data_IF_033460014508
#
_entry.id   IF_033460014508
#
_cell.length_a   1.000
_cell.length_b   1.000
_cell.length_c   1.000
_cell.angle_alpha   90.00
_cell.angle_beta   90.00
_cell.angle_gamma   90.00
#
_symmetry.space_group_name_H-M   'P 1'
#
loop_
_entity.id
_entity.type
_entity.pdbx_description
1 polymer ?
#
# COMPACT_ATOMS: atom_id res chain seq x y z
N UNK A 1 -4.90 3.40 15.86
CA UNK A 1 -6.22 4.57 15.04
C UNK A 1 -6.42 3.54 13.87
N UNK A 2 -7.35 3.64 13.20
CA UNK A 2 -7.19 3.41 11.69
C UNK A 2 -6.54 3.82 10.88
N UNK A 3 -5.91 3.58 9.89
CA UNK A 3 -4.83 4.46 9.36
C UNK A 3 -6.50 4.97 8.04
N UNK A 4 -5.50 6.15 7.47
CA UNK A 4 -6.51 7.39 6.81
C UNK A 4 -5.55 7.96 5.84
N UNK A 5 -5.52 6.79 4.32
CA UNK A 5 -4.38 6.88 3.56
C UNK A 5 -4.57 8.36 2.70
N UNK A 6 -3.96 8.88 2.42
CA UNK A 6 -3.85 10.02 1.31
C UNK A 6 -4.56 9.71 -0.09
N UNK A 7 -4.73 10.78 -0.75
CA UNK A 7 -5.22 10.63 -1.85
C UNK A 7 -4.11 9.79 -2.99
N UNK A 8 -2.36 10.56 -2.89
CA UNK A 8 -1.34 9.88 -3.60
C UNK A 8 -1.09 8.11 -2.89
N UNK A 9 -1.00 8.06 -1.81
CA UNK A 9 -1.33 6.74 -1.49
C UNK A 9 -2.33 5.57 -1.82
N UNK A 10 -3.72 6.22 -2.02
CA UNK A 10 -4.60 5.44 -3.16
C UNK A 10 -4.19 5.96 -4.51
N UNK A 11 -3.69 6.39 -5.02
CA UNK A 11 -3.37 6.33 -6.28
C UNK A 11 -1.98 5.46 -6.65
N UNK A 12 -1.22 5.13 -6.26
CA UNK A 12 -0.03 4.39 -6.22
C UNK A 12 -0.48 2.77 -5.88
N UNK A 13 -1.26 2.80 -4.64
CA UNK A 13 -1.96 1.13 -4.73
C UNK A 13 -3.07 0.96 -5.92
N UNK A 14 -4.02 1.85 -6.25
CA UNK A 14 -4.66 1.55 -7.05
C UNK A 14 -3.67 1.15 -8.57
N UNK A 15 -2.85 1.57 -8.85
CA UNK A 15 -1.64 1.04 -9.73
C UNK A 15 -1.10 -0.24 -9.53
N UNK A 16 -0.87 -0.51 -8.53
CA UNK A 16 0.04 -1.57 -8.69
C UNK A 16 -1.69 -2.67 -8.91
N UNK A 17 -2.71 -2.66 -8.03
CA UNK A 17 -4.20 -3.49 -8.25
C UNK A 17 -4.26 -3.29 -9.74
N UNK A 18 -4.67 -2.37 -10.55
CA UNK A 18 -4.61 -2.38 -11.94
C UNK A 18 -3.41 -2.84 -12.79
N UNK A 19 -2.44 -3.04 -12.43
CA UNK A 19 -0.94 -3.92 -13.13
C UNK A 19 -1.38 -5.03 -12.54
N UNK A 20 -2.29 -5.96 -12.09
CA UNK A 20 -2.55 -7.11 -11.87
C UNK A 20 -2.04 -7.44 -10.61
N UNK A 21 -1.51 -7.20 -9.72
CA UNK A 21 -1.14 -7.30 -8.10
C UNK A 21 -2.63 -7.29 -7.34
N UNK A 22 -2.65 -8.88 -6.94
CA UNK A 22 -3.65 -9.17 -5.92
C UNK A 22 -3.19 -9.61 -4.41
N UNK A 23 -2.40 -10.48 -4.23
CA UNK A 23 -1.69 -10.55 -3.74
C UNK A 23 -0.20 -10.54 -3.23
N UNK A 24 0.26 -9.47 -2.84
CA UNK A 24 1.61 -8.94 -3.05
C UNK A 24 2.16 -9.88 -1.32
N UNK A 25 3.38 -10.12 -1.65
CA UNK A 25 4.23 -10.93 -0.68
C UNK A 25 5.04 -10.14 0.47
N UNK A 26 5.62 -10.62 1.29
CA UNK A 26 6.25 -9.83 2.64
C UNK A 26 6.87 -9.00 1.77
N UNK A 27 8.12 -9.20 1.27
CA UNK A 27 9.19 -8.63 0.28
C UNK A 27 8.29 -7.47 -0.53
N UNK A 28 7.28 -7.34 -1.34
CA UNK A 28 6.92 -6.61 -2.18
C UNK A 28 5.84 -5.55 -0.71
N UNK A 29 5.54 -6.13 0.12
CA UNK A 29 4.31 -4.93 1.02
C UNK A 29 5.25 -4.28 1.64
N UNK A 30 7.02 -4.82 2.66
CA UNK A 30 7.64 -3.73 2.49
C UNK A 30 8.01 -2.94 1.76
N UNK A 31 8.56 -3.01 0.45
CA UNK A 31 8.70 -2.28 -0.54
C UNK A 31 7.79 -1.15 -0.97
N UNK A 32 6.33 -1.60 -1.04
CA UNK A 32 5.16 -0.88 -1.11
C UNK A 32 4.82 0.21 0.26
N UNK A 33 5.35 -0.13 1.55
CA UNK A 33 5.30 0.42 2.25
C UNK A 33 6.22 1.22 2.41
N UNK A 34 7.27 1.32 2.10
CA UNK A 34 8.54 1.92 2.09
C UNK A 34 8.24 3.23 1.30
N UNK A 35 7.62 3.14 0.11
CA UNK A 35 7.25 4.06 -1.01
C UNK A 35 6.06 4.61 -0.40
N UNK A 36 5.31 4.17 0.30
CA UNK A 36 3.66 5.02 0.61
C UNK A 36 4.53 5.95 1.93
N UNK A 37 5.23 5.66 2.67
CA UNK A 37 5.70 6.41 3.87
C UNK A 37 6.19 8.08 3.35
N UNK A 38 6.59 8.40 2.20
CA UNK A 38 6.16 9.21 1.66
C UNK A 38 5.67 10.40 1.47
N UNK A 39 4.59 9.48 1.40
CA UNK A 39 2.89 10.66 1.16
C UNK A 39 2.43 10.33 2.26
N UNK A 40 2.69 10.13 3.27
CA UNK A 40 1.47 9.93 4.97
C UNK A 40 2.51 8.35 5.83
N UNK A 41 1.76 8.41 7.34
CA UNK A 41 2.06 7.27 7.82
C UNK A 41 0.75 6.28 7.86
N UNK A 42 1.83 5.08 7.17
CA UNK A 42 1.66 3.80 7.06
C UNK A 42 2.48 2.65 7.19
N UNK A 43 1.38 1.90 7.89
CA UNK A 43 2.54 0.16 8.41
C UNK A 43 1.87 -0.66 7.15
N UNK A 44 2.78 -1.78 7.48
CA UNK A 44 2.80 -3.05 6.31
C UNK A 44 1.72 -3.69 6.13
N UNK A 45 0.84 -4.00 7.46
CA UNK A 45 -0.86 -3.73 7.69
C UNK A 45 -1.68 -3.21 7.13
N UNK A 46 -1.58 -2.47 6.29
CA UNK A 46 -1.90 -1.15 6.00
C UNK A 46 -1.99 -1.95 4.56
N UNK A 47 -0.86 -1.95 4.20
CA UNK A 47 -0.43 -2.70 2.53
C UNK A 47 -1.36 -3.72 2.05
N UNK A 48 -1.15 -4.85 3.38
CA UNK A 48 -1.74 -6.17 3.39
C UNK A 48 -3.11 -6.03 3.49
N UNK A 49 -3.74 -5.32 4.29
CA UNK A 49 -5.74 -5.43 4.26
C UNK A 49 -5.81 -4.39 3.30
N UNK A 50 -5.07 -3.64 2.31
CA UNK A 50 -5.72 -2.91 1.18
C UNK A 50 -5.40 -4.05 0.41
N UNK A 51 -4.89 -5.15 -0.28
CA UNK A 51 -4.60 -5.77 -1.42
C UNK A 51 -5.70 -7.68 -1.39
N UNK A 52 -6.47 -7.22 -0.01
CA UNK A 52 -7.31 -8.35 0.23
C UNK A 52 -8.23 -8.51 0.45
#
# INVERSE_FOLDING_TARGET
TRWNPTPDQIRILEMFYKGGMRTPNAEQIEHITAQLRQYGKIEGKNVFYWFQ
#
